data_IF_457790851153
#
_entry.id   IF_457790851153
#
_cell.length_a   1.000
_cell.length_b   1.000
_cell.length_c   1.000
_cell.angle_alpha   90.00
_cell.angle_beta   90.00
_cell.angle_gamma   90.00
#
_symmetry.space_group_name_H-M   'P 1'
#
loop_
_entity.id
_entity.type
_entity.pdbx_description
1 polymer ?
#
# COMPACT_ATOMS: atom_id res chain seq x y z
N UNK A 1 31.25 20.12 22.64
CA UNK A 1 30.25 18.88 23.09
C UNK A 1 29.09 19.20 22.36
N UNK A 2 28.32 20.12 21.68
CA UNK A 2 27.52 20.88 21.00
C UNK A 2 27.63 19.89 19.80
N UNK A 3 29.14 20.03 19.03
CA UNK A 3 29.13 19.70 17.85
C UNK A 3 28.81 17.82 18.25
N UNK A 4 29.43 17.56 18.46
CA UNK A 4 29.25 16.09 19.17
C UNK A 4 27.87 15.36 19.39
N UNK A 5 26.90 16.13 20.33
CA UNK A 5 25.74 15.60 20.34
C UNK A 5 24.71 15.82 19.46
N UNK A 6 25.18 17.28 18.56
CA UNK A 6 24.27 16.90 17.44
C UNK A 6 24.25 16.13 16.28
N UNK A 7 25.56 15.89 16.10
CA UNK A 7 26.15 14.37 15.33
C UNK A 7 25.55 13.27 15.76
N UNK A 8 25.51 13.02 16.75
CA UNK A 8 24.95 11.77 17.43
C UNK A 8 23.19 11.82 17.27
N UNK A 9 22.68 12.92 17.39
CA UNK A 9 21.53 13.07 17.39
C UNK A 9 20.70 12.37 15.87
N UNK A 10 21.48 13.28 15.01
CA UNK A 10 21.43 13.06 13.41
C UNK A 10 21.70 11.42 13.22
N UNK A 11 22.37 10.76 13.64
CA UNK A 11 23.27 9.44 13.74
C UNK A 11 21.92 8.91 14.34
N UNK A 12 21.18 8.89 15.53
CA UNK A 12 20.32 8.07 16.34
C UNK A 12 18.86 8.29 14.96
N UNK A 13 18.53 9.60 14.86
CA UNK A 13 16.99 9.94 14.09
C UNK A 13 17.68 9.15 12.81
N UNK A 14 18.38 9.39 12.22
CA UNK A 14 18.74 8.54 10.76
C UNK A 14 18.71 7.39 10.54
N UNK A 15 19.34 6.55 11.68
CA UNK A 15 19.21 5.40 12.48
C UNK A 15 17.69 4.49 12.57
N UNK A 16 16.97 5.41 12.98
CA UNK A 16 15.67 4.81 13.58
C UNK A 16 14.50 5.32 12.02
N UNK A 17 14.86 6.19 11.54
CA UNK A 17 14.39 6.15 10.02
C UNK A 17 14.91 5.70 8.91
N UNK A 18 15.98 4.32 8.75
CA UNK A 18 16.57 3.32 8.11
C UNK A 18 16.05 2.70 8.87
N UNK A 19 16.04 1.89 9.95
CA UNK A 19 15.18 0.70 10.31
C UNK A 19 13.78 0.93 10.39
N UNK A 20 13.45 2.18 9.95
CA UNK A 20 12.35 2.23 9.83
C UNK A 20 11.06 1.51 9.09
N UNK A 21 10.72 0.00 9.74
CA UNK A 21 10.30 -1.04 8.82
C UNK A 21 8.43 -0.78 8.26
N UNK A 22 8.20 0.51 8.23
CA UNK A 22 7.17 1.48 7.82
C UNK A 22 6.84 1.93 6.30
N UNK A 23 6.07 1.91 5.23
CA UNK A 23 5.68 1.23 4.19
C UNK A 23 6.12 3.42 4.17
N UNK A 24 6.42 4.00 3.41
CA UNK A 24 7.10 4.93 2.92
C UNK A 24 6.62 5.41 1.66
N UNK A 25 6.74 4.45 0.50
CA UNK A 25 6.28 5.18 -1.15
C UNK A 25 5.54 3.68 -1.34
N UNK A 26 4.77 3.77 -2.43
CA UNK A 26 4.66 2.69 -3.41
C UNK A 26 5.47 2.39 -4.23
N UNK A 27 6.34 2.71 -4.59
CA UNK A 27 7.97 2.39 -5.44
C UNK A 27 8.74 1.55 -4.39
N UNK A 28 8.61 2.02 -3.07
CA UNK A 28 9.85 0.82 -2.59
C UNK A 28 8.92 -0.50 -2.12
N UNK A 29 7.32 -0.17 -2.56
CA UNK A 29 6.60 -1.84 -2.28
C UNK A 29 7.26 -2.74 -3.51
N UNK A 30 6.77 -1.58 -4.42
CA UNK A 30 6.64 -2.46 -6.08
C UNK A 30 8.09 -3.07 -6.43
N UNK A 31 9.44 -1.98 -5.79
CA UNK A 31 10.73 -2.45 -6.19
C UNK A 31 11.02 -3.68 -5.12
N UNK A 32 11.26 -3.72 -3.84
CA UNK A 32 11.50 -4.33 -2.90
C UNK A 32 10.57 -5.98 -3.29
N UNK A 33 9.12 -6.10 -3.55
CA UNK A 33 8.39 -7.41 -3.67
C UNK A 33 8.23 -7.48 -5.31
N UNK A 34 8.54 -6.53 -5.93
CA UNK A 34 8.47 -6.53 -7.63
C UNK A 34 6.94 -7.25 -7.84
N UNK A 35 5.94 -6.64 -6.87
CA UNK A 35 4.75 -6.46 -7.50
C UNK A 35 4.39 -5.28 -8.06
N UNK A 36 2.74 -5.09 -8.74
CA UNK A 36 2.94 -3.85 -9.26
C UNK A 36 1.82 -3.12 -8.61
N UNK A 37 2.00 -1.66 -8.94
CA UNK A 37 1.23 -0.45 -7.96
C UNK A 37 -0.08 -0.17 -9.12
N UNK A 38 -0.83 -0.55 -8.53
CA UNK A 38 -2.31 0.10 -8.92
C UNK A 38 -2.43 1.13 -8.93
N UNK A 39 -1.98 1.83 -7.73
CA UNK A 39 -2.30 3.40 -7.49
C UNK A 39 -1.66 3.71 -6.25
N UNK A 40 -1.29 5.04 -6.02
CA UNK A 40 -1.30 5.57 -4.65
C UNK A 40 -1.30 6.75 -4.37
N UNK A 41 -2.44 6.96 -2.96
CA UNK A 41 -3.16 8.00 -2.66
C UNK A 41 -1.75 9.13 -2.03
N UNK A 42 -1.83 10.62 -2.80
CA UNK A 42 -0.89 11.14 -2.03
C UNK A 42 -1.27 12.00 -0.98
N UNK A 43 -0.68 12.16 0.27
CA UNK A 43 -0.73 12.32 1.44
C UNK A 43 -0.74 14.26 1.28
N UNK A 44 -1.38 14.86 1.48
CA UNK A 44 -1.26 16.19 1.62
C UNK A 44 -1.26 16.53 2.83
N UNK A 45 -0.23 17.03 3.14
CA UNK A 45 0.74 17.10 4.30
C UNK A 45 -0.20 18.17 5.18
N UNK A 46 -0.47 17.68 6.61
CA UNK A 46 -1.14 18.65 7.43
C UNK A 46 -0.14 19.77 7.61
N UNK A 47 -0.34 20.65 7.63
CA UNK A 47 0.59 22.05 7.83
C UNK A 47 1.69 22.21 9.08
N UNK A 48 2.98 21.76 8.92
CA UNK A 48 3.73 21.14 10.20
C UNK A 48 4.73 22.83 9.70
N UNK A 49 5.22 22.79 10.75
CA UNK A 49 5.61 24.27 11.22
C UNK A 49 7.00 24.29 10.08
N UNK A 50 7.52 23.38 9.55
CA UNK A 50 8.91 23.26 8.89
C UNK A 50 8.51 22.78 7.00
N UNK A 51 7.48 23.18 6.68
CA UNK A 51 6.45 23.04 5.21
C UNK A 51 8.16 22.86 4.37
N UNK A 52 8.58 23.65 4.63
CA UNK A 52 9.41 24.01 3.27
C UNK A 52 10.54 22.70 3.34
N UNK A 53 10.96 22.37 4.04
CA UNK A 53 11.95 21.30 4.14
C UNK A 53 11.21 20.08 3.57
N UNK A 54 9.85 19.63 4.03
CA UNK A 54 9.07 18.75 3.62
C UNK A 54 9.24 18.57 2.12
N UNK A 55 8.82 20.09 1.41
CA UNK A 55 8.72 20.32 -0.25
C UNK A 55 10.05 20.07 -0.43
N UNK A 56 11.02 20.39 0.08
CA UNK A 56 12.10 20.06 -0.73
C UNK A 56 12.72 18.37 -0.51
N UNK A 57 12.51 17.78 0.29
CA UNK A 57 12.50 16.47 0.31
C UNK A 57 11.68 15.21 -0.48
N UNK A 58 10.36 15.95 -0.79
CA UNK A 58 9.41 15.60 -1.92
C UNK A 58 10.35 15.88 -3.18
N UNK A 59 10.60 16.71 -3.81
CA UNK A 59 11.38 17.59 -4.59
C UNK A 59 12.53 16.11 -5.37
N UNK A 60 13.33 15.64 -3.95
CA UNK A 60 14.39 15.20 -4.25
C UNK A 60 13.92 13.27 -4.08
N UNK A 61 12.94 12.97 -3.68
CA UNK A 61 12.16 12.16 -3.73
C UNK A 61 11.45 11.86 -4.64
N UNK A 62 10.73 12.67 -5.87
CA UNK A 62 10.38 12.78 -7.23
C UNK A 62 9.21 12.64 -7.45
N UNK A 63 8.48 12.62 -6.07
CA UNK A 63 7.13 12.46 -5.41
C UNK A 63 6.38 14.19 -5.74
N UNK A 64 6.87 14.45 -6.96
CA UNK A 64 6.00 16.12 -7.41
C UNK A 64 4.46 16.53 -7.63
N UNK A 65 4.22 14.98 -7.73
CA UNK A 65 2.81 15.22 -8.65
C UNK A 65 1.73 14.27 -7.14
N UNK A 66 1.03 15.70 -6.90
CA UNK A 66 -0.35 15.39 -6.29
C UNK A 66 -1.63 15.04 -6.97
N UNK A 67 -2.14 13.81 -6.51
CA UNK A 67 -3.08 13.56 -7.89
C UNK A 67 -4.37 13.93 -7.25
N UNK A 68 -5.45 14.40 -7.50
CA UNK A 68 -6.98 14.20 -6.51
C UNK A 68 -7.49 12.70 -6.54
N UNK A 69 -7.95 12.45 -5.75
CA UNK A 69 -8.15 11.18 -5.24
C UNK A 69 -8.95 10.47 -6.55
N UNK A 70 -10.16 11.47 -7.17
CA UNK A 70 -10.81 11.08 -7.67
C UNK A 70 -10.09 10.23 -8.87
N UNK A 71 -8.81 10.60 -9.11
CA UNK A 71 -8.11 10.35 -10.28
C UNK A 71 -7.24 9.15 -9.84
N UNK A 72 -7.15 9.27 -8.67
CA UNK A 72 -6.40 7.78 -8.45
C UNK A 72 -7.19 6.34 -8.23
N UNK A 73 -8.47 7.08 -8.25
CA UNK A 73 -9.35 5.59 -8.20
C UNK A 73 -9.85 5.49 -9.09
N UNK A 74 -9.78 6.36 -10.36
CA UNK A 74 -9.97 6.15 -11.76
C UNK A 74 -8.46 5.17 -12.33
N UNK A 75 -7.58 5.42 -11.94
CA UNK A 75 -6.13 4.81 -12.01
C UNK A 75 -6.27 3.04 -11.24
N UNK A 76 -6.86 3.68 -10.15
CA UNK A 76 -7.21 1.88 -9.49
C UNK A 76 -7.89 1.21 -10.50
N UNK A 77 -9.18 1.68 -10.59
CA UNK A 77 -10.30 1.05 -11.46
C UNK A 77 -9.67 0.69 -12.50
N UNK A 78 -9.18 1.28 -13.68
CA UNK A 78 -8.16 0.72 -14.97
C UNK A 78 -7.18 -0.47 -14.48
N UNK A 79 -6.31 -0.40 -13.57
CA UNK A 79 -5.00 -0.74 -13.29
C UNK A 79 -5.47 -2.17 -13.33
N UNK A 80 -6.41 -2.07 -12.13
CA UNK A 80 -7.17 -3.41 -11.52
C UNK A 80 -7.67 -4.38 -12.57
N UNK A 81 -8.70 -3.31 -14.09
CA UNK A 81 -9.28 -4.26 -14.65
C UNK A 81 -8.48 -4.80 -15.71
N UNK A 82 -7.62 -4.45 -16.11
CA UNK A 82 -6.45 -4.53 -16.93
C UNK A 82 -5.29 -5.83 -16.48
N UNK A 83 -5.06 -5.81 -15.05
CA UNK A 83 -3.87 -7.14 -13.94
C UNK A 83 -4.87 -8.02 -13.77
N UNK A 84 -6.60 -7.87 -13.25
CA UNK A 84 -7.25 -8.76 -13.19
C UNK A 84 -7.94 -9.31 -14.07
N UNK A 85 -7.88 -8.93 -15.76
CA UNK A 85 -8.20 -9.65 -16.84
C UNK A 85 -8.49 -11.22 -16.88
N UNK A 86 -9.38 -11.84 -16.54
CA UNK A 86 -9.63 -13.27 -16.80
C UNK A 86 -9.87 -13.77 -15.51
N UNK A 87 -9.87 -13.09 -14.57
CA UNK A 87 -10.25 -13.85 -12.84
C UNK A 87 -11.60 -13.55 -12.94
N UNK A 88 -12.19 -14.46 -11.99
CA UNK A 88 -13.53 -14.70 -11.80
C UNK A 88 -13.48 -14.11 -10.32
N UNK A 89 -12.69 -14.51 -9.42
CA UNK A 89 -12.68 -13.96 -8.01
C UNK A 89 -11.44 -13.68 -7.76
N UNK A 90 -11.87 -12.22 -6.51
CA UNK A 90 -10.54 -11.12 -6.32
C UNK A 90 -10.82 -11.54 -4.96
N UNK A 91 -9.61 -11.19 -4.10
CA UNK A 91 -9.37 -10.75 -2.91
C UNK A 91 -8.85 -9.54 -2.44
N UNK A 92 -9.06 -9.05 -1.65
CA UNK A 92 -8.85 -7.74 -1.51
C UNK A 92 -8.62 -7.73 0.42
N UNK A 93 -7.00 -7.58 0.47
CA UNK A 93 -6.79 -7.53 2.06
C UNK A 93 -5.58 -6.53 2.27
N UNK A 94 -4.99 -6.22 3.68
CA UNK A 94 -3.81 -5.33 3.56
C UNK A 94 -4.43 -4.78 5.40
N UNK A 95 -3.57 -3.61 5.38
CA UNK A 95 -3.74 -3.12 6.97
C UNK A 95 -4.06 -1.49 6.72
N UNK A 96 -4.33 -1.07 5.82
CA UNK A 96 -5.13 -0.30 5.52
C UNK A 96 -6.52 0.22 6.51
N UNK A 97 -6.73 1.85 7.17
CA UNK A 97 -8.00 1.81 7.60
C UNK A 97 -9.19 1.23 6.92
N UNK A 98 -10.08 1.00 7.91
CA UNK A 98 -11.63 0.35 7.65
C UNK A 98 -12.22 1.05 6.23
N UNK A 99 -12.45 2.35 6.76
CA UNK A 99 -12.84 3.40 5.92
C UNK A 99 -12.25 3.80 4.64
N UNK A 100 -11.24 3.28 4.45
CA UNK A 100 -9.99 3.05 3.33
C UNK A 100 -10.49 1.99 2.30
N UNK A 101 -10.44 0.64 3.20
CA UNK A 101 -11.04 -0.46 2.67
C UNK A 101 -12.10 -0.44 1.61
N UNK A 102 -13.06 0.22 2.68
CA UNK A 102 -14.35 0.18 2.48
C UNK A 102 -14.97 0.66 0.61
N UNK A 103 -13.97 1.76 0.87
CA UNK A 103 -14.05 2.89 -0.07
C UNK A 103 -13.54 2.19 -1.72
N UNK A 104 -11.47 1.48 -1.54
CA UNK A 104 -11.25 0.92 -2.52
C UNK A 104 -12.36 -0.38 -3.34
N UNK A 105 -12.86 -0.86 -1.88
CA UNK A 105 -13.45 -2.13 -2.35
C UNK A 105 -14.64 -1.84 -2.70
N UNK A 106 -15.16 -0.47 -2.97
CA UNK A 106 -16.43 0.34 -3.72
C UNK A 106 -16.29 0.71 -4.82
N UNK A 107 -14.72 0.91 -5.34
CA UNK A 107 -14.53 1.30 -6.17
C UNK A 107 -14.21 -0.02 -7.41
N UNK A 108 -13.49 -0.55 -6.95
CA UNK A 108 -13.39 -2.11 -7.67
C UNK A 108 -14.37 -3.18 -7.68
N UNK A 109 -15.36 -3.24 -6.67
CA UNK A 109 -16.69 -3.80 -7.38
C UNK A 109 -17.37 -3.18 -8.37
N UNK A 110 -17.65 -1.62 -8.38
CA UNK A 110 -17.95 -0.91 -9.77
C UNK A 110 -17.34 -1.30 -10.91
N UNK A 111 -15.91 -0.92 -10.75
CA UNK A 111 -15.18 -0.96 -11.77
C UNK A 111 -15.42 -2.39 -12.49
N UNK A 112 -15.23 -4.02 -11.81
CA UNK A 112 -15.33 -5.14 -11.87
C UNK A 112 -16.64 -6.29 -11.58
N UNK A 113 -17.71 -5.33 -12.18
CA UNK A 113 -18.87 -5.75 -11.92
C UNK A 113 -19.00 -7.62 -12.47
N UNK A 114 -18.69 -8.17 -13.21
CA UNK A 114 -18.04 -9.88 -13.31
C UNK A 114 -17.41 -10.66 -12.58
N UNK A 115 -16.79 -9.39 -11.60
CA UNK A 115 -15.71 -10.15 -10.81
C UNK A 115 -16.48 -10.26 -9.18
N UNK A 116 -15.99 -11.73 -8.81
CA UNK A 116 -16.88 -11.33 -7.09
C UNK A 116 -15.61 -11.33 -6.91
N UNK A 117 -15.57 -10.13 -5.72
CA UNK A 117 -14.49 -9.14 -5.29
C UNK A 117 -15.25 -9.61 -3.36
N UNK A 118 -14.33 -10.13 -2.94
CA UNK A 118 -13.87 -10.02 -1.37
C UNK A 118 -13.24 -9.40 -0.50
N UNK A 119 -13.70 -8.50 0.50
CA UNK A 119 -12.43 -7.90 0.57
C UNK A 119 -12.86 -8.39 2.71
N UNK A 120 -11.16 -8.26 3.01
CA UNK A 120 -11.31 -8.47 4.50
C UNK A 120 -9.92 -8.09 4.68
N UNK A 121 -9.96 -7.52 6.05
CA UNK A 121 -8.20 -6.69 6.46
C UNK A 121 -7.60 -7.80 6.81
N UNK A 122 -6.34 -7.68 7.20
CA UNK A 122 -5.27 -7.93 8.36
C UNK A 122 -5.18 -9.60 8.10
N UNK A 123 -4.80 -10.31 7.03
CA UNK A 123 -4.85 -11.68 6.11
C UNK A 123 -3.89 -12.17 6.82
N UNK A 124 -3.08 -11.66 7.61
CA UNK A 124 -1.88 -12.61 8.83
C UNK A 124 -2.42 -12.87 9.43
N UNK A 125 -2.93 -11.83 10.89
CA UNK A 125 -3.67 -12.69 12.11
C UNK A 125 -5.58 -12.87 11.50
N UNK A 126 -6.11 -13.10 10.73
CA UNK A 126 -7.49 -13.50 10.50
C UNK A 126 -7.47 -14.93 9.69
N UNK A 127 -8.00 -16.27 10.48
CA UNK A 127 -8.21 -17.23 10.05
C UNK A 127 -9.10 -17.24 8.49
N UNK A 128 -10.30 -16.50 8.81
CA UNK A 128 -11.29 -16.23 8.06
C UNK A 128 -10.73 -15.73 6.78
N UNK A 129 -10.06 -15.12 7.11
CA UNK A 129 -9.11 -14.32 5.71
C UNK A 129 -8.57 -15.05 5.09
N UNK A 130 -7.60 -16.07 5.60
CA UNK A 130 -6.75 -17.16 4.94
C UNK A 130 -7.91 -17.99 4.00
N UNK A 131 -9.21 -18.50 4.92
CA UNK A 131 -10.18 -19.10 4.17
C UNK A 131 -10.86 -18.82 2.90
N UNK A 132 -11.11 -17.60 2.71
CA UNK A 132 -11.42 -16.94 1.88
C UNK A 132 -10.27 -16.56 1.17
N UNK A 133 -9.16 -16.28 0.83
CA UNK A 133 -7.92 -16.40 -0.05
C UNK A 133 -8.02 -17.43 -0.48
N UNK A 134 -7.98 -18.55 0.11
CA UNK A 134 -8.08 -20.30 -1.10
C UNK A 134 -8.76 -20.33 -1.82
N UNK A 135 -9.92 -18.92 -1.85
CA UNK A 135 -11.25 -19.33 -2.82
C UNK A 135 -11.00 -18.32 -4.15
N UNK A 136 -9.80 -17.20 -3.45
CA UNK A 136 -9.64 -16.32 -4.73
C UNK A 136 -8.78 -16.59 -6.10
N UNK A 137 -8.67 -16.35 -6.79
CA UNK A 137 -8.41 -16.33 -8.31
C UNK A 137 -6.69 -15.26 -8.08
N UNK A 138 -6.67 -14.05 -7.43
CA UNK A 138 -5.67 -13.14 -7.66
C UNK A 138 -5.69 -11.99 -5.90
N UNK A 139 -5.21 -11.75 -5.37
CA UNK A 139 -4.78 -10.66 -4.34
C UNK A 139 -4.63 -9.05 -4.50
N UNK A 140 -5.43 -8.66 -4.00
CA UNK A 140 -5.31 -7.38 -4.13
C UNK A 140 -4.57 -6.84 -2.60
N UNK A 141 -3.63 -6.02 -2.44
CA UNK A 141 -3.30 -5.68 -0.96
C UNK A 141 -3.37 -3.99 -1.13
N UNK A 142 -4.07 -3.77 0.20
CA UNK A 142 -4.60 -2.53 0.34
C UNK A 142 -3.68 -1.61 1.92
N UNK A 143 -2.89 -0.96 1.30
CA UNK A 143 -1.85 -0.55 2.69
C UNK A 143 -1.40 0.42 2.79
N UNK A 144 -1.90 1.26 4.42
CA UNK A 144 -1.47 2.20 4.65
C UNK A 144 -0.23 2.91 5.06
N UNK A 145 0.06 4.27 4.49
CA UNK A 145 1.24 5.02 4.57
C UNK A 145 1.51 5.11 5.91
N UNK A 146 2.90 5.13 6.24
CA UNK A 146 3.42 5.37 7.45
C UNK A 146 2.47 4.62 8.65
N UNK A 147 1.69 3.34 8.15
CA UNK A 147 0.96 2.45 9.20
C UNK A 147 2.05 0.79 9.21
N UNK A 148 1.55 0.50 7.85
CA UNK A 148 1.26 -0.49 7.32
C UNK A 148 3.45 -1.21 7.41
N UNK A 149 3.58 -2.37 7.26
CA UNK A 149 4.93 -2.50 7.77
C UNK A 149 5.64 -3.41 6.17
N UNK A 150 6.28 -3.35 6.48
CA UNK A 150 6.97 -4.38 5.24
C UNK A 150 6.99 -5.55 5.27
N UNK A 151 7.43 -6.42 6.33
CA UNK A 151 7.53 -7.10 7.14
C UNK A 151 5.69 -8.49 7.00
N UNK A 152 4.92 -7.25 7.57
CA UNK A 152 3.66 -8.15 7.21
C UNK A 152 3.14 -8.18 5.92
N UNK A 153 3.34 -6.91 4.62
CA UNK A 153 3.40 -7.12 3.45
C UNK A 153 4.25 -8.36 2.97
N UNK A 154 5.21 -8.89 3.21
CA UNK A 154 6.23 -9.62 3.04
C UNK A 154 4.82 -11.37 3.17
N UNK A 155 4.96 -11.08 4.86
CA UNK A 155 3.79 -12.20 5.09
C UNK A 155 2.04 -12.17 4.05
N UNK A 156 1.99 -11.87 4.02
CA UNK A 156 0.94 -11.57 3.21
C UNK A 156 1.25 -12.42 1.55
N UNK A 157 2.23 -11.54 1.36
CA UNK A 157 2.49 -12.44 -0.21
C UNK A 157 3.40 -13.65 -0.03
N UNK A 158 3.23 -14.15 1.33
CA UNK A 158 4.17 -15.79 1.39
C UNK A 158 2.98 -16.52 1.29
N UNK A 159 1.68 -16.11 2.35
CA UNK A 159 0.23 -16.64 2.35
C UNK A 159 -0.31 -16.85 1.22
N UNK A 160 -0.64 -16.02 0.38
CA UNK A 160 -0.76 -16.00 -0.95
C UNK A 160 -0.21 -16.77 -1.81
N UNK A 161 1.15 -16.51 -2.37
CA UNK A 161 1.87 -17.60 -2.80
C UNK A 161 2.21 -19.32 -1.73
N UNK A 162 1.74 -19.40 -1.29
CA UNK A 162 1.79 -20.88 -0.04
C UNK A 162 0.20 -21.56 -1.07
N UNK A 163 -0.81 -20.67 -0.98
CA UNK A 163 -2.33 -21.07 -1.77
C UNK A 163 -2.29 -20.91 -2.96
N UNK A 164 -0.81 -20.98 -4.21
CA UNK A 164 -0.71 -20.71 -5.44
C UNK A 164 -1.71 -19.59 -5.67
N UNK A 165 -1.80 -18.43 -4.86
CA UNK A 165 -2.51 -17.30 -5.46
C UNK A 165 -1.65 -16.15 -5.95
N UNK A 166 -1.95 -15.19 -7.16
CA UNK A 166 -0.83 -14.71 -7.34
C UNK A 166 -1.38 -13.10 -6.55
N UNK A 167 -0.47 -12.20 -6.35
CA UNK A 167 -0.59 -11.13 -5.44
C UNK A 167 -0.71 -9.94 -7.24
N UNK A 168 -1.93 -9.40 -7.50
CA UNK A 168 -2.11 -8.48 -8.73
C UNK A 168 -1.50 -6.96 -8.74
N UNK A 169 -1.62 -6.51 -7.14
CA UNK A 169 -0.65 -5.02 -7.28
C UNK A 169 -1.03 -5.10 -5.73
N UNK A 170 -0.51 -4.03 -5.72
CA UNK A 170 -0.91 -2.89 -4.34
C UNK A 170 -1.21 -1.73 -4.33
N UNK A 171 -2.49 -1.49 -3.61
CA UNK A 171 -2.75 -0.15 -3.55
C UNK A 171 -1.99 0.42 -2.42
N UNK A 172 -1.65 2.39 -2.14
CA UNK A 172 -1.34 2.67 -0.91
C UNK A 172 -1.95 3.62 -0.77
N UNK A 173 -2.67 3.61 0.36
CA UNK A 173 -3.32 5.03 0.78
C UNK A 173 -2.81 5.54 1.90
#
# INVERSE_FOLDING_TARGET
GFLAGGFVSVCVIAGMYIMGDKVTSDKEIVNRFRIKSLGAFSVVPEKRVFGFIDSWLRRLAGDDKIWPDAVVYEMIEANAANYAEGKKALFVTGLASEKQMEQVCGHLKAALPQTQIVCERNLVESASARRKLAEAEGVILVEERGNSKYSVIAQEIELAKNVNIDVIGVIVA
#
